data_IF_174801867185
#
_entry.id   IF_174801867185
#
_cell.length_a   1.000
_cell.length_b   1.000
_cell.length_c   1.000
_cell.angle_alpha   90.00
_cell.angle_beta   90.00
_cell.angle_gamma   90.00
#
_symmetry.space_group_name_H-M   'P 1'
#
loop_
_entity.id
_entity.type
_entity.pdbx_description
1 polymer ?
#
# COMPACT_ATOMS: atom_id res chain seq x y z
N UNK A 1 31.92 6.70 -4.33
CA UNK A 1 30.75 6.75 -3.10
C UNK A 1 29.66 5.54 -4.14
N UNK A 2 28.90 5.19 -3.45
CA UNK A 2 27.81 4.41 -4.18
C UNK A 2 27.00 5.21 -4.43
N UNK A 3 26.46 5.62 -5.87
CA UNK A 3 24.72 5.93 -6.12
C UNK A 3 23.55 5.80 -5.17
N UNK A 4 23.23 7.15 -4.75
CA UNK A 4 21.83 7.05 -3.79
C UNK A 4 21.04 6.13 -4.39
N UNK A 5 20.25 4.85 -3.34
CA UNK A 5 19.30 4.31 -3.71
C UNK A 5 17.85 4.80 -3.63
N UNK A 6 17.39 4.61 -4.77
CA UNK A 6 15.63 5.33 -4.74
C UNK A 6 15.21 4.20 -4.55
N UNK A 7 13.94 4.90 -3.78
CA UNK A 7 13.30 3.97 -3.40
C UNK A 7 11.42 4.10 -3.70
N UNK A 8 10.75 3.72 -4.05
CA UNK A 8 9.42 4.01 -4.72
C UNK A 8 8.11 3.22 -3.40
N UNK A 9 7.14 3.94 -3.34
CA UNK A 9 6.33 3.27 -2.72
C UNK A 9 5.15 2.68 -3.69
N UNK A 10 4.99 1.41 -3.86
CA UNK A 10 3.69 0.52 -4.58
C UNK A 10 2.61 0.13 -3.78
N UNK A 11 1.45 -0.24 -4.74
CA UNK A 11 0.66 -0.99 -3.77
C UNK A 11 0.32 -2.07 -4.01
N UNK A 12 0.24 -3.36 -3.57
CA UNK A 12 -0.05 -4.58 -3.73
C UNK A 12 -1.63 -4.74 -4.07
N UNK A 13 -1.92 -5.49 -5.65
CA UNK A 13 -2.67 -5.57 -6.43
C UNK A 13 -3.83 -6.69 -5.30
N UNK A 14 -3.56 -7.15 -4.70
CA UNK A 14 -4.49 -8.83 -4.01
C UNK A 14 -4.39 -8.07 -2.41
N UNK A 15 -3.58 -7.69 -1.47
CA UNK A 15 -3.83 -7.26 -0.26
C UNK A 15 -4.67 -5.77 -0.05
N UNK A 16 -3.83 -4.85 -1.28
CA UNK A 16 -4.17 -3.59 -1.86
C UNK A 16 -2.91 -2.71 -0.45
N UNK A 17 -2.24 -3.39 0.43
CA UNK A 17 -0.89 -2.65 1.25
C UNK A 17 -0.31 -1.89 0.77
N UNK A 18 0.73 -0.92 0.67
CA UNK A 18 1.28 -0.18 -0.22
C UNK A 18 2.61 -0.62 0.92
N UNK A 19 3.44 -0.56 0.47
CA UNK A 19 5.26 -1.11 0.37
C UNK A 19 5.91 -0.46 -0.35
N UNK A 20 7.11 0.22 0.77
CA UNK A 20 8.22 0.64 0.03
C UNK A 20 9.41 -0.33 -0.51
N UNK A 21 9.79 -0.13 -2.00
CA UNK A 21 10.57 -0.94 -2.22
C UNK A 21 11.64 -0.16 -3.20
N UNK A 22 12.91 -0.59 -2.98
CA UNK A 22 13.69 -0.04 -3.76
C UNK A 22 13.72 -0.06 -5.21
N UNK A 23 14.20 0.72 -6.01
CA UNK A 23 14.12 0.58 -7.90
C UNK A 23 15.53 -0.32 -8.06
N UNK A 24 14.78 -1.18 -8.86
CA UNK A 24 15.49 -2.37 -9.56
C UNK A 24 15.05 -1.97 -11.04
N UNK A 25 16.09 -2.89 -11.98
CA UNK A 25 15.87 -2.70 -13.20
C UNK A 25 14.08 -3.79 -13.89
N UNK A 26 14.38 -4.87 -13.19
CA UNK A 26 12.94 -5.33 -13.10
C UNK A 26 11.84 -4.90 -12.72
N UNK A 27 10.85 -4.65 -13.67
CA UNK A 27 9.52 -4.43 -12.56
C UNK A 27 8.74 -5.20 -12.18
N UNK A 28 9.15 -6.63 -11.60
CA UNK A 28 8.10 -7.88 -11.39
C UNK A 28 8.51 -7.35 -9.62
N UNK A 29 7.92 -7.43 -8.73
CA UNK A 29 7.87 -7.43 -7.38
C UNK A 29 6.86 -8.58 -6.84
N UNK A 30 7.56 -8.86 -5.67
CA UNK A 30 6.45 -9.73 -4.66
C UNK A 30 6.16 -9.00 -3.45
N UNK A 31 4.69 -9.08 -3.03
CA UNK A 31 4.32 -8.59 -1.99
C UNK A 31 4.67 -9.23 -1.10
N UNK A 32 5.04 -8.56 0.25
CA UNK A 32 6.04 -9.34 1.23
C UNK A 32 4.76 -9.43 2.58
N UNK A 33 3.85 -8.84 2.47
CA UNK A 33 2.73 -9.01 3.23
C UNK A 33 1.67 -10.06 3.34
N UNK A 34 1.49 -10.74 1.90
CA UNK A 34 0.80 -11.70 1.58
C UNK A 34 1.52 -12.61 -0.01
N UNK A 35 2.72 -12.66 -0.15
CA UNK A 35 3.52 -13.34 -1.05
C UNK A 35 3.33 -12.64 -2.06
N UNK A 36 1.91 -12.44 -2.84
CA UNK A 36 1.59 -12.06 -4.27
C UNK A 36 2.65 -11.49 -4.76
N UNK A 37 3.45 -11.93 -6.57
CA UNK A 37 4.08 -11.69 -7.23
C UNK A 37 3.11 -11.14 -8.68
N UNK A 38 3.50 -10.03 -8.72
CA UNK A 38 2.97 -8.75 -9.13
C UNK A 38 3.87 -7.70 -10.00
N UNK A 39 3.51 -7.45 -11.31
CA UNK A 39 4.08 -6.54 -11.69
C UNK A 39 4.14 -5.18 -11.57
N UNK A 40 5.03 -3.62 -11.46
CA UNK A 40 5.16 -2.81 -11.19
C UNK A 40 3.78 -2.06 -12.13
N UNK A 41 2.75 -1.68 -11.49
CA UNK A 41 1.48 -1.04 -12.01
C UNK A 41 2.51 0.67 -12.22
N UNK A 42 2.32 1.45 -10.89
CA UNK A 42 2.05 2.67 -10.31
C UNK A 42 3.32 3.05 -9.34
N UNK A 43 3.54 4.36 -9.03
CA UNK A 43 4.23 5.01 -8.09
C UNK A 43 3.34 5.90 -7.49
N UNK A 44 3.12 5.47 -6.00
CA UNK A 44 2.35 6.44 -5.46
C UNK A 44 3.03 7.43 -4.53
N UNK A 45 4.89 7.46 -4.40
CA UNK A 45 5.50 7.94 -3.79
C UNK A 45 7.15 7.94 -4.36
N UNK A 46 8.12 8.44 -4.27
CA UNK A 46 9.03 8.41 -4.31
C UNK A 46 9.85 9.21 -3.46
N UNK A 47 11.28 8.57 -3.32
CA UNK A 47 12.33 9.24 -2.97
C UNK A 47 13.51 8.34 -2.14
N UNK A 48 14.16 8.80 -0.66
CA UNK A 48 14.43 8.11 0.16
C UNK A 48 14.05 6.91 0.60
N UNK A 49 14.95 6.13 1.65
CA UNK A 49 14.27 4.97 1.98
C UNK A 49 13.32 5.01 2.73
N UNK A 50 13.78 6.36 3.67
CA UNK A 50 13.36 7.27 5.24
C UNK A 50 11.70 7.49 4.85
N UNK A 51 11.66 8.09 3.82
CA UNK A 51 11.12 9.04 3.74
C UNK A 51 9.44 8.27 3.01
N UNK A 52 9.87 6.97 2.08
CA UNK A 52 9.27 6.12 1.40
C UNK A 52 8.65 5.20 2.98
N UNK A 53 9.18 4.79 3.55
CA UNK A 53 8.83 4.08 5.06
C UNK A 53 7.47 5.08 5.47
N UNK A 54 8.18 6.57 6.24
CA UNK A 54 7.14 7.19 6.55
C UNK A 54 5.75 7.57 5.81
N UNK A 55 5.75 7.43 4.77
CA UNK A 55 4.44 7.61 3.68
C UNK A 55 4.17 6.66 3.19
N UNK A 56 4.65 4.97 3.42
CA UNK A 56 3.77 3.95 3.43
C UNK A 56 2.97 3.94 4.86
N UNK A 57 3.90 4.49 6.17
CA UNK A 57 3.06 4.01 7.20
C UNK A 57 1.80 5.02 7.11
N UNK A 58 1.74 5.99 6.68
CA UNK A 58 0.63 6.74 6.10
C UNK A 58 -0.22 6.48 5.65
N UNK A 59 0.22 5.76 4.66
CA UNK A 59 -0.70 5.36 3.64
C UNK A 59 -2.15 4.04 3.87
N UNK A 60 -0.99 3.18 4.44
CA UNK A 60 -1.42 1.97 5.30
C UNK A 60 -2.76 2.42 5.98
N UNK A 61 -2.11 3.14 7.54
CA UNK A 61 -3.07 3.68 8.35
C UNK A 61 -4.30 4.65 7.66
N UNK A 62 -4.35 5.16 6.88
CA UNK A 62 -5.62 5.77 5.44
C UNK A 62 -6.21 4.42 5.51
N UNK A 63 -5.36 4.20 4.30
CA UNK A 63 -6.37 2.48 4.00
C UNK A 63 -6.85 1.26 5.06
N UNK A 64 -6.68 1.51 6.16
CA UNK A 64 -7.13 0.61 7.24
C UNK A 64 -8.49 1.59 7.74
N UNK A 65 -8.20 2.85 7.82
CA UNK A 65 -9.30 3.49 8.49
C UNK A 65 -10.80 3.90 7.46
N UNK A 66 -10.26 4.13 6.31
CA UNK A 66 -11.00 3.87 5.07
C UNK A 66 -11.97 2.72 5.05
N UNK A 67 -11.64 1.01 5.45
CA UNK A 67 -12.07 -0.11 5.47
C UNK A 67 -12.66 -0.04 6.83
N UNK A 68 -12.71 0.30 7.67
CA UNK A 68 -13.14 0.69 8.64
C UNK A 68 -14.40 1.27 8.79
N UNK A 69 -14.68 2.27 8.01
CA UNK A 69 -15.65 3.41 8.09
C UNK A 69 -16.42 2.82 6.46
N UNK A 70 -15.94 1.93 5.49
CA UNK A 70 -16.81 1.30 4.61
C UNK A 70 -17.72 0.54 5.54
N UNK A 71 -17.23 -0.39 6.32
CA UNK A 71 -17.65 -1.94 7.03
C UNK A 71 -18.57 -0.72 8.30
N UNK A 72 -18.09 0.21 8.44
CA UNK A 72 -19.58 0.58 9.64
C UNK A 72 -20.37 1.42 9.01
N UNK A 73 -20.47 2.02 7.88
CA UNK A 73 -21.32 2.27 6.84
C UNK A 73 -22.56 1.28 6.60
N UNK A 74 -21.91 -0.09 6.22
CA UNK A 74 -22.88 -1.00 5.87
C UNK A 74 -23.12 -2.01 7.11
N UNK A 75 -22.94 -1.42 8.13
CA UNK A 75 -23.92 -2.08 9.28
C UNK A 75 -24.69 -1.25 10.28
N UNK A 76 -25.26 -0.19 9.19
CA UNK A 76 -26.48 0.34 9.51
C UNK A 76 -27.69 -0.50 9.72
N UNK A 77 -28.34 -1.01 10.91
CA UNK A 77 -29.28 -1.60 11.25
C UNK A 77 -30.66 -1.27 10.11
N UNK A 78 -31.22 -2.24 9.26
CA UNK A 78 -32.12 -1.88 9.07
C UNK A 78 -32.80 -2.41 9.99
N UNK A 79 -33.58 -1.55 10.41
CA UNK A 79 -34.70 -1.86 11.81
C UNK A 79 -35.66 -2.51 10.60
N UNK A 80 -35.72 -3.75 10.82
CA UNK A 80 -37.03 -4.92 11.14
C UNK A 80 -37.72 -3.69 11.82
N UNK A 81 -38.75 -3.25 11.98
CA UNK A 81 -40.39 -3.14 11.82
C UNK A 81 -41.15 -3.72 11.24
N UNK A 82 -41.44 -4.26 12.16
CA UNK A 82 -42.60 -5.31 11.66
C UNK A 82 -44.11 -4.14 11.89
#
# INVERSE_FOLDING_TARGET
MAPPQRFRVLRCCSCRLFQAHQEKKSLKWTCKACGEKQSFLRTYGEGSGADCRRHVQKLNLLQGQISEMSLRKNRSPQRAAG
#
